data_IF_407120792550
#
_entry.id   IF_407120792550
#
_cell.length_a   1.000
_cell.length_b   1.000
_cell.length_c   1.000
_cell.angle_alpha   90.00
_cell.angle_beta   90.00
_cell.angle_gamma   90.00
#
_symmetry.space_group_name_H-M   'P 1'
#
loop_
_entity.id
_entity.type
_entity.pdbx_description
1 polymer ?
#
# COMPACT_ATOMS: atom_id res chain seq x y z
N UNK A 1 5.00 13.02 26.30
CA UNK A 1 5.55 13.46 24.49
C UNK A 1 4.12 13.86 24.29
N UNK A 2 4.22 14.95 23.79
CA UNK A 2 2.83 15.78 23.25
C UNK A 2 2.67 14.69 21.77
N UNK A 3 1.40 14.49 21.39
CA UNK A 3 0.86 13.81 20.24
C UNK A 3 1.40 14.60 19.07
N UNK A 4 1.67 14.65 18.07
CA UNK A 4 2.17 15.48 16.99
C UNK A 4 0.47 15.73 16.65
N UNK A 5 0.29 17.40 16.53
CA UNK A 5 -0.91 17.74 16.43
C UNK A 5 -1.73 17.19 14.92
N UNK A 6 -0.60 16.34 13.97
CA UNK A 6 -1.63 15.91 12.92
C UNK A 6 -2.67 14.63 13.00
N UNK A 7 -2.33 13.72 14.00
CA UNK A 7 -2.41 12.67 14.69
C UNK A 7 -4.19 12.82 14.83
N UNK A 8 -4.27 14.14 15.59
CA UNK A 8 -6.10 14.24 15.86
C UNK A 8 -6.78 14.65 14.92
N UNK A 9 -6.53 14.67 13.46
CA UNK A 9 -6.51 15.44 12.41
C UNK A 9 -6.97 14.00 11.60
N UNK A 10 -6.15 13.06 11.47
CA UNK A 10 -6.53 11.73 10.40
C UNK A 10 -7.79 11.02 10.31
N UNK A 11 -8.82 11.59 11.90
CA UNK A 11 -9.94 10.67 11.50
C UNK A 11 -10.87 11.79 10.26
N UNK A 12 -10.46 13.09 9.97
CA UNK A 12 -11.75 13.84 8.99
C UNK A 12 -10.90 13.97 8.27
N UNK A 13 -9.70 12.98 7.61
CA UNK A 13 -9.11 13.09 6.68
C UNK A 13 -9.52 12.92 5.76
N UNK A 14 -9.71 13.44 4.28
CA UNK A 14 -10.38 12.01 3.15
C UNK A 14 -9.07 11.05 2.64
N UNK A 15 -9.46 9.88 2.30
CA UNK A 15 -8.75 9.07 1.25
C UNK A 15 -7.48 9.35 1.04
N UNK A 16 -7.69 10.89 0.24
CA UNK A 16 -6.39 11.14 -0.70
C UNK A 16 -5.43 11.73 0.08
N UNK A 17 -5.88 12.35 1.08
CA UNK A 17 -5.02 12.68 1.99
C UNK A 17 -4.42 11.94 3.02
N UNK A 18 -4.76 10.76 3.58
CA UNK A 18 -4.11 9.91 4.01
C UNK A 18 -3.46 8.74 3.51
N UNK A 19 -3.84 8.62 1.93
CA UNK A 19 -2.75 8.17 1.13
C UNK A 19 -1.25 8.94 1.14
N UNK A 20 -1.41 10.09 1.25
CA UNK A 20 -0.11 11.06 1.17
C UNK A 20 0.24 11.02 2.06
N UNK A 21 -0.14 11.10 3.18
CA UNK A 21 0.46 11.52 4.90
C UNK A 21 1.09 9.58 4.72
N UNK A 22 0.63 8.69 4.34
CA UNK A 22 1.56 7.26 4.76
C UNK A 22 2.53 7.42 3.86
N UNK A 23 2.55 7.83 2.62
CA UNK A 23 3.12 7.91 1.37
C UNK A 23 4.49 8.75 2.30
N UNK A 24 4.46 10.02 2.60
CA UNK A 24 5.17 10.90 3.21
C UNK A 24 5.73 10.15 4.44
N UNK A 25 5.06 9.18 5.55
CA UNK A 25 5.72 8.45 6.82
C UNK A 25 6.26 7.70 6.65
N UNK A 26 6.23 6.78 5.26
CA UNK A 26 6.54 5.44 4.92
C UNK A 26 8.34 6.05 4.47
N UNK A 27 8.46 7.35 3.31
CA UNK A 27 9.75 8.18 3.14
C UNK A 27 10.19 8.39 4.02
N UNK A 28 9.83 9.03 5.47
CA UNK A 28 10.00 9.59 6.64
C UNK A 28 11.04 8.13 7.12
N UNK A 29 10.35 7.01 7.40
CA UNK A 29 10.95 6.05 8.11
C UNK A 29 12.21 5.28 7.48
N UNK A 30 12.37 5.74 5.79
CA UNK A 30 13.33 4.84 5.33
C UNK A 30 14.68 6.07 4.68
N UNK A 31 14.22 7.20 5.32
CA UNK A 31 15.25 7.97 5.68
C UNK A 31 15.96 8.05 7.34
N UNK A 32 15.13 7.48 7.95
CA UNK A 32 15.48 7.89 9.35
C UNK A 32 14.64 6.78 9.92
N UNK A 33 15.14 5.42 10.52
CA UNK A 33 14.64 4.25 10.94
C UNK A 33 13.80 4.93 12.25
N UNK A 34 14.90 5.37 13.14
CA UNK A 34 14.06 5.81 14.55
C UNK A 34 13.19 6.80 14.80
N UNK A 35 12.93 7.12 13.35
CA UNK A 35 11.77 8.47 13.25
C UNK A 35 10.41 8.09 13.87
N UNK A 36 10.30 7.72 15.24
CA UNK A 36 8.85 7.67 16.10
C UNK A 36 7.71 8.21 15.72
N UNK A 37 8.05 9.32 15.14
CA UNK A 37 6.40 10.42 14.80
C UNK A 37 5.89 10.33 13.82
N UNK A 38 6.93 9.44 12.71
CA UNK A 38 6.21 8.71 11.51
C UNK A 38 5.92 7.65 11.60
N UNK A 39 6.31 6.85 12.85
CA UNK A 39 5.38 5.56 13.17
C UNK A 39 4.42 5.77 14.03
N UNK A 40 4.13 6.97 14.99
CA UNK A 40 2.93 6.93 15.31
C UNK A 40 1.99 7.42 13.77
N UNK A 41 2.27 8.10 13.13
CA UNK A 41 1.48 8.97 12.16
C UNK A 41 0.71 7.48 11.04
N UNK A 42 1.64 6.55 10.73
CA UNK A 42 1.20 5.46 10.13
C UNK A 42 0.52 4.27 10.58
N UNK A 43 0.59 4.25 11.91
CA UNK A 43 -0.42 3.60 12.88
C UNK A 43 -1.65 3.87 13.46
N UNK A 44 -1.49 5.49 13.21
CA UNK A 44 -2.63 5.96 13.45
C UNK A 44 -3.75 6.00 12.20
N UNK A 45 -3.12 6.43 10.91
CA UNK A 45 -3.82 6.16 9.97
C UNK A 45 -3.89 4.44 9.54
N UNK A 46 -3.47 3.92 9.80
CA UNK A 46 -3.70 1.96 9.70
C UNK A 46 -4.96 1.99 10.62
N UNK A 47 -4.94 1.93 11.86
CA UNK A 47 -5.69 2.21 12.75
C UNK A 47 -7.61 2.69 12.05
N UNK A 48 -7.21 4.12 11.35
CA UNK A 48 -8.26 4.91 10.63
C UNK A 48 -8.49 3.68 9.44
N UNK A 49 -8.07 2.97 9.02
CA UNK A 49 -8.07 2.35 7.54
C UNK A 49 -8.82 1.07 8.04
N UNK A 50 -8.60 0.12 9.42
CA UNK A 50 -9.09 0.02 10.05
C UNK A 50 -10.46 0.08 10.41
N UNK A 51 -11.14 1.35 10.64
CA UNK A 51 -12.65 1.76 11.20
C UNK A 51 -13.39 1.71 9.63
N UNK A 52 -12.67 2.29 8.56
CA UNK A 52 -13.12 2.51 7.60
C UNK A 52 -13.88 1.59 6.37
N UNK A 53 -13.02 0.62 6.45
CA UNK A 53 -13.04 -1.04 6.14
C UNK A 53 -14.55 -1.88 7.10
N UNK A 54 -14.28 -1.15 8.16
CA UNK A 54 -15.63 -2.18 8.90
C UNK A 54 -16.56 -1.43 8.99
N UNK A 55 -16.62 0.18 8.58
CA UNK A 55 -17.81 0.50 8.21
C UNK A 55 -18.34 0.72 6.82
N UNK A 56 -17.18 0.61 5.84
CA UNK A 56 -17.84 -0.17 4.02
C UNK A 56 -18.08 -1.61 4.54
N UNK A 57 -17.79 -2.51 5.25
CA UNK A 57 -18.64 -4.19 5.16
C UNK A 57 -19.68 -3.69 5.98
N UNK A 58 -20.11 -3.06 6.36
CA UNK A 58 -21.43 -2.50 6.67
C UNK A 58 -22.54 -1.47 5.69
N UNK A 59 -22.01 -1.43 4.28
CA UNK A 59 -22.26 -0.60 3.78
C UNK A 59 -22.63 0.99 4.15
N UNK A 60 -21.79 1.47 5.33
CA UNK A 60 -21.79 2.86 5.62
C UNK A 60 -20.41 3.71 5.57
N UNK A 61 -19.96 3.48 4.39
CA UNK A 61 -18.65 3.92 3.88
C UNK A 61 -18.71 4.04 2.13
N UNK A 62 -18.09 5.40 1.61
CA UNK A 62 -18.25 5.37 0.09
C UNK A 62 -16.69 5.89 0.06
N UNK A 63 -16.35 5.50 -0.78
CA UNK A 63 -14.35 5.75 -1.02
C UNK A 63 -14.84 7.01 -1.70
N UNK A 64 -13.34 8.02 -1.87
CA UNK A 64 -13.59 9.33 -3.07
C UNK A 64 -12.01 9.09 -3.37
N UNK A 65 -11.45 7.83 -3.91
CA UNK A 65 -10.20 7.47 -3.72
C UNK A 65 -10.39 7.46 -5.59
N UNK A 66 -9.43 8.04 -6.63
CA UNK A 66 -9.45 8.19 -7.90
C UNK A 66 -9.07 6.72 -8.05
N UNK A 67 -9.32 5.91 -9.56
CA UNK A 67 -9.97 4.55 -10.12
C UNK A 67 -8.17 3.95 -10.26
N UNK A 68 -7.52 4.20 -9.11
CA UNK A 68 -6.04 3.98 -9.32
C UNK A 68 -5.69 2.38 -8.27
N UNK A 69 -5.24 1.56 -9.08
CA UNK A 69 -4.95 0.50 -8.17
C UNK A 69 -4.39 0.10 -6.97
N UNK A 70 -4.54 -0.93 -6.14
CA UNK A 70 -3.86 -0.67 -4.60
C UNK A 70 -2.49 -0.81 -4.56
N UNK A 71 -1.51 -1.05 -5.55
CA UNK A 71 -0.05 -0.74 -5.54
C UNK A 71 0.16 0.43 -6.03
N UNK A 72 -0.10 1.38 -6.57
CA UNK A 72 -0.13 3.19 -7.16
C UNK A 72 -0.84 3.33 -5.78
N UNK A 73 -1.64 3.59 -5.51
CA UNK A 73 -2.50 3.97 -4.23
C UNK A 73 -1.30 4.26 -2.73
N UNK A 74 -0.96 3.14 -2.42
CA UNK A 74 0.15 3.26 -1.51
C UNK A 74 1.71 3.42 -1.99
N UNK A 75 1.92 3.65 -3.23
CA UNK A 75 3.28 4.65 -3.96
C UNK A 75 3.98 3.40 -4.41
N UNK A 76 3.37 2.45 -4.26
CA UNK A 76 4.87 1.60 -5.23
C UNK A 76 4.26 2.03 -6.91
N UNK A 77 5.93 1.45 -7.08
CA UNK A 77 6.34 1.96 -8.31
C UNK A 77 7.89 1.54 -8.81
N UNK A 78 8.13 1.02 -10.07
CA UNK A 78 9.41 0.49 -10.85
C UNK A 78 9.35 1.32 -11.69
N UNK A 79 10.87 1.28 -12.48
CA UNK A 79 11.41 1.77 -13.55
C UNK A 79 11.65 2.78 -13.64
N UNK A 80 12.49 3.28 -14.60
CA UNK A 80 13.01 5.15 -14.28
C UNK A 80 12.87 6.14 -13.09
N UNK A 81 11.77 5.96 -12.92
CA UNK A 81 10.72 6.92 -12.09
C UNK A 81 10.25 6.39 -10.87
N UNK A 82 10.79 5.24 -10.65
CA UNK A 82 10.35 3.80 -9.18
C UNK A 82 10.98 4.78 -8.27
N UNK A 83 10.57 4.16 -6.84
CA UNK A 83 10.74 3.98 -5.73
C UNK A 83 11.87 3.07 -5.46
N UNK A 84 12.73 3.73 -4.54
CA UNK A 84 13.96 2.49 -3.99
C UNK A 84 13.08 0.92 -4.20
N UNK A 85 13.65 0.09 -4.07
CA UNK A 85 13.83 -1.29 -3.43
C UNK A 85 13.34 -1.61 -2.22
N UNK A 86 14.01 -0.39 -1.61
CA UNK A 86 13.54 -0.86 0.13
C UNK A 86 12.37 -0.12 0.35
N UNK A 87 11.82 1.08 -0.18
CA UNK A 87 10.50 0.97 0.23
C UNK A 87 9.24 0.57 -1.49
N UNK A 88 9.99 0.19 -1.76
CA UNK A 88 8.93 -0.98 -2.81
C UNK A 88 8.69 -2.15 -1.54
N UNK A 89 9.90 -2.64 -0.99
CA UNK A 89 9.64 -3.74 -0.01
C UNK A 89 9.04 -3.17 0.78
N UNK A 90 9.07 -2.46 1.77
CA UNK A 90 8.02 -2.27 2.34
C UNK A 90 6.67 -1.81 2.20
N UNK A 91 6.03 -1.18 1.30
CA UNK A 91 4.76 -1.11 0.50
C UNK A 91 4.44 -2.68 0.42
N UNK A 92 5.16 -3.81 -0.15
CA UNK A 92 4.50 -5.27 -0.18
C UNK A 92 4.33 -5.73 0.82
N UNK A 93 5.21 -5.62 1.77
CA UNK A 93 4.99 -6.03 3.11
C UNK A 93 4.02 -5.70 4.28
N UNK A 94 3.40 -4.20 3.38
CA UNK A 94 2.27 -3.35 4.28
C UNK A 94 1.08 -3.81 3.35
N UNK A 95 1.37 -4.32 2.22
CA UNK A 95 -0.06 -4.82 1.48
C UNK A 95 -0.34 -5.92 2.16
N UNK A 96 0.65 -7.03 2.11
CA UNK A 96 0.33 -8.32 3.11
C UNK A 96 -0.09 -8.34 4.62
N UNK A 97 0.51 -7.28 5.46
CA UNK A 97 0.21 -7.70 6.69
C UNK A 97 -0.68 -6.37 7.44
N UNK A 98 -1.27 -5.28 6.65
CA UNK A 98 -1.68 -4.31 7.41
C UNK A 98 -3.24 -4.40 6.80
N UNK A 99 -4.14 -3.54 7.30
CA UNK A 99 -5.28 -3.10 6.98
C UNK A 99 -5.36 -2.14 5.76
N UNK A 100 -5.23 -2.51 4.47
CA UNK A 100 -5.82 -1.43 3.24
C UNK A 100 -6.93 -0.93 3.72
N UNK A 101 -5.99 0.62 2.73
CA UNK A 101 -7.25 1.82 2.43
C UNK A 101 -7.95 1.10 1.28
N UNK A 102 -9.09 2.09 1.52
CA UNK A 102 -10.43 1.39 0.43
C UNK A 102 -9.82 2.42 -0.79
N UNK A 103 -9.56 1.71 -2.04
CA UNK A 103 -9.64 2.54 -2.87
C UNK A 103 -10.72 1.85 -3.86
N UNK A 104 -10.94 2.62 -4.69
CA UNK A 104 -11.92 2.83 -5.73
C UNK A 104 -13.10 2.55 -5.34
N UNK A 105 -13.56 1.28 -4.65
CA UNK A 105 -14.73 0.71 -4.26
C UNK A 105 -14.12 -0.31 -3.09
N UNK A 106 -15.57 -0.30 -1.83
CA UNK A 106 -15.36 -1.32 -0.74
C UNK A 106 -15.01 -2.59 -1.30
N UNK A 107 -15.77 -2.85 -2.31
CA UNK A 107 -15.73 -4.39 -2.92
C UNK A 107 -14.46 -4.96 -3.35
N UNK A 108 -13.62 -4.07 -4.11
CA UNK A 108 -12.56 -3.78 -4.85
C UNK A 108 -11.41 -4.16 -3.73
N UNK A 109 -11.42 -3.49 -2.85
CA UNK A 109 -10.12 -3.73 -1.56
C UNK A 109 -11.06 -4.68 -0.81
N UNK A 110 -11.66 -5.39 -0.81
CA UNK A 110 -12.10 -6.85 0.14
C UNK A 110 -11.98 -7.87 -0.73
N UNK A 111 -11.86 -7.83 -1.93
CA UNK A 111 -11.05 -9.13 -2.64
C UNK A 111 -9.64 -9.28 -2.98
N UNK A 112 -8.99 -7.93 -1.84
CA UNK A 112 -7.60 -8.19 -1.33
C UNK A 112 -7.46 -9.15 0.36
N UNK A 113 -8.64 -9.50 0.04
CA UNK A 113 -8.97 -10.37 1.50
C UNK A 113 -8.03 -9.69 2.98
N UNK A 114 -7.96 -10.31 4.42
CA UNK A 114 -7.66 -9.76 5.35
C UNK A 114 -6.27 -10.07 5.54
N UNK A 115 -5.48 -9.30 6.18
CA UNK A 115 -4.23 -9.28 6.83
C UNK A 115 -3.57 -10.49 6.72
N UNK A 116 -2.22 -10.97 6.15
CA UNK A 116 -1.57 -12.21 6.23
C UNK A 116 -2.67 -13.85 6.13
N UNK A 117 -3.42 -13.17 5.43
CA UNK A 117 -4.37 -14.25 4.76
C UNK A 117 -3.63 -15.54 2.85
N UNK A 118 -3.97 -15.86 2.86
CA UNK A 118 -3.83 -16.93 1.60
C UNK A 118 -4.12 -16.09 0.56
N UNK A 119 -5.60 -15.01 0.17
CA UNK A 119 -6.16 -14.93 -0.34
C UNK A 119 -5.73 -13.62 -0.62
N UNK A 120 -4.88 -12.54 0.25
CA UNK A 120 -4.36 -11.51 -0.11
C UNK A 120 -3.08 -11.98 -0.42
N UNK A 121 -2.02 -12.93 -0.28
CA UNK A 121 -1.02 -13.53 -1.12
C UNK A 121 -1.10 -13.54 -2.40
N UNK A 122 -2.27 -14.71 -2.75
CA UNK A 122 -2.62 -14.95 -4.05
C UNK A 122 -3.31 -13.68 -5.05
N UNK A 123 -3.72 -12.44 -4.11
CA UNK A 123 -3.84 -11.52 -4.98
C UNK A 123 -2.70 -10.48 -5.31
N UNK A 124 -2.09 -10.58 -4.41
CA UNK A 124 -0.60 -10.02 -4.50
C UNK A 124 -0.07 -10.40 -5.49
N UNK A 125 0.86 -11.46 -5.15
CA UNK A 125 1.30 -12.53 -6.35
C UNK A 125 0.70 -12.41 -8.02
N UNK A 126 -0.57 -12.73 -7.86
CA UNK A 126 -1.77 -12.13 -9.01
C UNK A 126 -1.20 -11.05 -10.13
N UNK A 127 -1.18 -9.57 -9.00
CA UNK A 127 -1.50 -8.82 -9.54
C UNK A 127 0.10 -8.00 -10.08
N UNK A 128 0.90 -8.60 -9.15
CA UNK A 128 2.63 -8.88 -9.83
C UNK A 128 2.63 -9.22 -11.29
N UNK A 129 2.81 -10.94 -11.20
CA UNK A 129 2.72 -11.66 -12.42
C UNK A 129 1.85 -11.17 -13.47
N UNK A 130 0.78 -10.52 -13.58
CA UNK A 130 -0.09 -9.79 -14.70
C UNK A 130 0.97 -8.27 -15.04
N UNK A 131 1.24 -7.39 -13.96
CA UNK A 131 2.22 -6.42 -14.38
C UNK A 131 3.34 -7.11 -15.61
N UNK A 132 4.20 -8.10 -14.71
CA UNK A 132 5.23 -8.67 -16.01
C UNK A 132 4.85 -8.99 -16.60
N UNK A 133 3.55 -9.97 -17.02
CA UNK A 133 3.32 -10.13 -18.60
C UNK A 133 2.86 -9.33 -19.00
N UNK A 134 2.27 -8.50 -19.04
CA UNK A 134 1.41 -7.20 -19.87
C UNK A 134 2.54 -6.29 -20.15
N UNK A 135 4.02 -6.15 -19.63
CA UNK A 135 5.14 -5.23 -19.92
C UNK A 135 6.07 -5.99 -20.81
N UNK A 136 6.24 -7.61 -20.50
CA UNK A 136 7.30 -8.30 -21.35
C UNK A 136 7.04 -7.57 -23.07
N UNK A 137 5.97 -7.20 -23.67
CA UNK A 137 6.18 -6.76 -24.86
C UNK A 137 7.08 -5.05 -25.37
N UNK A 138 7.17 -4.73 -24.17
CA UNK A 138 8.02 -3.41 -24.42
C UNK A 138 9.24 -3.17 -23.79
N UNK A 139 10.26 -3.12 -24.76
CA UNK A 139 11.52 -2.95 -24.53
C UNK A 139 11.94 -1.59 -23.43
N UNK A 140 11.73 -0.31 -23.58
CA UNK A 140 11.22 0.67 -22.76
C UNK A 140 11.01 0.39 -21.13
N UNK A 141 10.56 -0.59 -21.05
CA UNK A 141 9.84 -1.46 -19.54
C UNK A 141 10.73 -2.50 -18.91
N UNK A 142 11.94 -2.49 -19.74
CA UNK A 142 12.90 -3.84 -18.98
C UNK A 142 13.05 -3.64 -17.70
N UNK A 143 13.80 -2.12 -17.15
CA UNK A 143 14.33 -2.24 -15.57
C UNK A 143 13.14 -2.81 -14.84
N UNK A 144 11.70 -1.95 -14.88
CA UNK A 144 10.66 -2.14 -14.50
C UNK A 144 10.50 -4.08 -14.46
N UNK A 145 10.50 -4.55 -15.54
CA UNK A 145 10.23 -5.98 -15.56
C UNK A 145 10.84 -7.00 -14.48
N UNK A 146 12.39 -6.33 -14.64
CA UNK A 146 13.43 -6.64 -13.64
C UNK A 146 12.68 -6.49 -12.53
N UNK A 147 12.41 -5.27 -12.52
CA UNK A 147 12.25 -4.87 -10.47
C UNK A 147 10.92 -5.46 -9.99
N UNK A 148 9.94 -5.77 -11.22
CA UNK A 148 8.70 -6.67 -10.68
C UNK A 148 8.99 -7.97 -10.46
N UNK A 149 9.73 -8.84 -11.10
CA UNK A 149 10.48 -9.89 -10.65
C UNK A 149 11.22 -9.83 -9.86
N UNK A 150 12.17 -9.17 -9.52
CA UNK A 150 12.65 -9.05 -8.01
C UNK A 150 11.99 -9.02 -6.94
N UNK A 151 10.84 -8.07 -7.32
CA UNK A 151 9.91 -8.12 -5.91
C UNK A 151 8.55 -9.54 -5.99
N UNK A 152 8.65 -10.02 -6.82
CA UNK A 152 7.73 -11.46 -6.88
C UNK A 152 8.64 -12.37 -5.99
N UNK A 153 9.71 -12.43 -6.62
CA UNK A 153 10.44 -13.03 -5.76
C UNK A 153 10.84 -12.77 -4.36
N UNK A 154 11.00 -11.94 -4.04
CA UNK A 154 10.65 -11.04 -2.36
C UNK A 154 9.37 -11.68 -1.79
N UNK A 155 8.20 -11.61 -2.78
CA UNK A 155 6.85 -11.89 -2.05
C UNK A 155 6.92 -13.41 -1.65
N UNK A 156 6.94 -14.01 -2.76
CA UNK A 156 7.20 -15.70 -2.44
C UNK A 156 8.78 -16.81 -1.56
N UNK A 157 9.36 -15.65 -1.26
CA UNK A 157 10.75 -15.64 -0.55
C UNK A 157 10.19 -15.56 0.98
N UNK A 158 9.14 -15.01 1.34
CA UNK A 158 9.05 -14.17 2.45
C UNK A 158 7.61 -15.09 3.10
N UNK A 159 6.72 -14.60 2.16
CA UNK A 159 5.35 -15.03 2.25
C UNK A 159 4.40 -16.56 2.04
N UNK A 160 5.17 -17.27 1.62
CA UNK A 160 4.84 -18.48 0.87
C UNK A 160 4.85 -19.73 1.89
#
# INVERSE_FOLDING_TARGET
MASAPILNKIPSMNDNNLLKLYKNGIRAIEKSPTNSQAREVINAIQAEWAKRLEAAKRGAYKANTPNIGMLKSLGYSVGNEGVKTSIRRTILDDIMTINLPIVGSPAYTLEWGEPNSRQRYNKLVRTIQSLIVGARKDIAIEKAVIEWSEDLDYIKSKFK
#
